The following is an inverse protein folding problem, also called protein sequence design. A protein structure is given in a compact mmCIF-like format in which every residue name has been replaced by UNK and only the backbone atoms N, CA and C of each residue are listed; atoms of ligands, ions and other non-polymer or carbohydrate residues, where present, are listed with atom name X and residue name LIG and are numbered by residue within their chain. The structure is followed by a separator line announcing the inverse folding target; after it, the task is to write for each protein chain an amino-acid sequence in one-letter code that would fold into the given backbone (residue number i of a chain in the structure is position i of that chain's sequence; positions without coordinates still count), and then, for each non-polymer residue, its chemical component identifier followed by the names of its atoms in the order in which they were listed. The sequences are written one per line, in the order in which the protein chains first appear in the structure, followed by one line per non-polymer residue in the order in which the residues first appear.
data_IF_609530934970
#
_entry.id   IF_609530934970
#
_cell.length_a   1.000
_cell.length_b   1.000
_cell.length_c   1.000
_cell.angle_alpha   90.00
_cell.angle_beta   90.00
_cell.angle_gamma   90.00
#
_symmetry.space_group_name_H-M   'P 1'
#
loop_
_entity.id
_entity.type
_entity.pdbx_description
1 polymer ?
#
# COMPACT_ATOMS: atom_id res chain seq x y z
N UNK A 1 -23.92 2.55 -3.55
CA UNK A 1 -22.17 2.65 -3.47
C UNK A 1 -21.91 3.37 -4.20
N UNK A 2 -20.67 4.13 -3.65
CA UNK A 2 -19.63 5.07 -4.00
C UNK A 2 -18.44 3.99 -5.49
N UNK A 3 -18.85 4.47 -6.38
CA UNK A 3 -18.07 3.95 -7.57
C UNK A 3 -16.33 3.84 -6.59
N UNK A 4 -15.37 2.64 -6.26
CA UNK A 4 -14.64 2.17 -5.95
C UNK A 4 -13.41 3.05 -6.16
N UNK A 5 -13.47 3.22 -7.81
CA UNK A 5 -12.46 4.03 -8.42
C UNK A 5 -12.52 5.48 -8.42
N UNK A 6 -13.74 6.18 -8.15
CA UNK A 6 -13.87 7.54 -7.80
C UNK A 6 -13.06 7.12 -6.36
N UNK A 7 -13.12 6.49 -5.68
CA UNK A 7 -12.65 6.64 -4.05
C UNK A 7 -11.68 6.46 -4.15
N UNK A 8 -10.41 6.07 -4.95
CA UNK A 8 -9.49 5.48 -4.73
C UNK A 8 -8.39 7.02 -5.81
N UNK A 9 -9.44 7.40 -6.71
CA UNK A 9 -8.83 8.65 -7.29
C UNK A 9 -8.72 9.53 -6.28
N UNK A 10 -9.62 10.10 -5.65
CA UNK A 10 -9.68 11.02 -4.38
C UNK A 10 -8.73 10.59 -3.40
N UNK A 11 -8.46 9.10 -3.25
CA UNK A 11 -6.84 9.46 -2.09
C UNK A 11 -5.98 9.98 -3.16
N UNK A 12 -5.66 9.50 -4.32
CA UNK A 12 -4.90 9.82 -5.02
C UNK A 12 -3.94 11.26 -5.02
N UNK A 13 -5.49 11.94 -5.68
CA UNK A 13 -5.56 13.52 -5.55
C UNK A 13 -5.09 14.00 -3.97
N UNK A 14 -5.42 13.38 -2.68
CA UNK A 14 -4.97 13.63 -1.58
C UNK A 14 -3.87 13.76 -1.25
N UNK A 15 -3.23 12.51 -1.65
CA UNK A 15 -1.68 11.87 -1.69
C UNK A 15 -0.91 12.93 -2.65
N UNK A 16 -0.96 13.27 -3.66
CA UNK A 16 -0.97 13.98 -4.64
C UNK A 16 -0.76 15.95 -4.49
N UNK A 17 -1.94 16.32 -3.09
CA UNK A 17 -1.66 17.16 -2.74
C UNK A 17 -0.93 17.54 -1.50
N UNK A 18 -1.29 16.75 -0.80
CA UNK A 18 -0.29 16.66 0.11
C UNK A 18 1.26 16.92 -0.15
N UNK A 19 2.12 15.91 -1.16
CA UNK A 19 3.40 16.00 -1.94
C UNK A 19 3.16 17.03 -2.20
N UNK A 20 2.45 17.71 -2.94
CA UNK A 20 2.45 19.11 -3.86
C UNK A 20 2.43 20.05 -3.15
N UNK A 21 1.74 20.14 -1.62
CA UNK A 21 1.88 21.00 -0.79
C UNK A 21 3.57 21.13 0.24
N UNK A 22 3.84 19.97 0.54
CA UNK A 22 5.30 20.00 1.26
C UNK A 22 6.19 20.28 -0.14
N UNK A 23 6.27 19.97 -1.35
CA UNK A 23 7.25 19.99 -2.36
C UNK A 23 7.25 21.65 -2.73
N UNK A 24 5.89 22.50 -2.61
CA UNK A 24 6.45 23.60 -2.85
C UNK A 24 6.56 24.64 -1.92
N UNK A 25 6.23 24.47 -0.46
CA UNK A 25 6.79 25.20 0.85
C UNK A 25 8.02 24.50 1.54
N UNK A 26 8.56 23.48 1.41
CA UNK A 26 9.97 23.24 2.02
C UNK A 26 10.98 23.31 1.05
N UNK A 27 11.05 24.26 0.53
CA UNK A 27 11.91 25.20 -0.53
C UNK A 27 13.16 24.31 -1.68
N UNK A 28 12.48 23.33 -2.18
CA UNK A 28 13.58 22.43 -2.67
C UNK A 28 12.84 22.54 -4.43
N UNK A 29 11.54 23.20 -4.14
CA UNK A 29 10.89 23.16 -6.14
C UNK A 29 10.73 22.10 -6.03
N UNK A 30 10.41 21.54 -7.71
CA UNK A 30 9.82 20.60 -8.21
C UNK A 30 11.14 19.55 -8.32
N UNK A 31 12.48 19.60 -7.91
CA UNK A 31 13.53 18.92 -7.69
C UNK A 31 13.49 17.91 -6.63
N UNK A 32 13.01 18.66 -5.29
CA UNK A 32 12.51 17.94 -4.34
C UNK A 32 11.91 16.18 -4.17
N UNK A 33 11.04 16.40 -5.53
CA UNK A 33 10.40 15.22 -6.23
C UNK A 33 11.32 13.54 -5.65
N UNK A 34 12.57 13.88 -6.56
CA UNK A 34 13.25 12.85 -6.38
C UNK A 34 13.71 12.77 -5.27
N UNK A 35 13.90 13.50 -4.10
CA UNK A 35 13.98 12.60 -2.80
C UNK A 35 12.94 11.16 -1.94
N UNK A 36 11.59 11.56 -2.39
CA UNK A 36 10.91 10.59 -2.40
C UNK A 36 11.10 9.73 -2.63
N UNK A 37 11.98 9.26 -3.83
CA UNK A 37 11.90 7.97 -4.77
C UNK A 37 13.23 7.43 -4.75
N UNK A 38 12.92 6.10 -3.31
CA UNK A 38 13.99 5.18 -3.17
C UNK A 38 13.25 3.78 -3.42
N UNK A 39 14.15 3.36 -4.59
CA UNK A 39 14.22 2.05 -5.46
C UNK A 39 14.16 0.91 -4.37
N UNK A 40 15.07 0.69 -3.41
CA UNK A 40 15.50 -0.58 -2.32
C UNK A 40 14.04 -0.65 -1.89
N UNK A 41 13.53 0.64 -0.95
CA UNK A 41 12.12 0.51 -0.45
C UNK A 41 11.03 0.09 -1.31
N UNK A 42 10.90 0.55 -2.19
CA UNK A 42 9.80 0.04 -2.78
C UNK A 42 9.87 -1.37 -3.15
N UNK A 43 11.29 -1.89 -3.89
CA UNK A 43 11.34 -3.36 -4.61
C UNK A 43 11.01 -4.51 -3.60
N UNK A 44 11.57 -3.60 -1.91
CA UNK A 44 11.64 -4.69 -1.18
C UNK A 44 10.07 -4.97 -0.32
N UNK A 45 9.45 -4.10 -0.15
CA UNK A 45 7.98 -4.11 -0.28
C UNK A 45 7.27 -5.14 -0.85
N UNK A 46 7.26 -4.50 -2.63
CA UNK A 46 7.08 -5.54 -3.57
C UNK A 46 7.40 -6.64 -3.62
N UNK A 47 8.41 -7.18 -3.50
CA UNK A 47 9.18 -8.65 -2.82
C UNK A 47 8.42 -9.20 -2.01
N UNK A 48 7.87 -8.56 -1.25
CA UNK A 48 7.36 -9.29 0.05
C UNK A 48 5.75 -9.07 -0.46
N UNK A 49 5.03 -8.02 -1.31
CA UNK A 49 3.61 -8.30 -1.33
C UNK A 49 3.22 -9.44 -2.58
N UNK A 50 3.90 -8.87 -3.60
CA UNK A 50 3.29 -9.90 -4.66
C UNK A 50 4.02 -11.42 -4.74
N UNK A 51 5.08 -11.65 -4.66
CA UNK A 51 5.14 -13.44 -3.99
C UNK A 51 4.55 -13.85 -3.10
N UNK A 52 4.06 -12.87 -1.76
CA UNK A 52 3.53 -13.29 -0.85
C UNK A 52 1.77 -13.68 -1.34
N UNK A 53 1.05 -12.79 -2.26
CA UNK A 53 -0.03 -12.75 -2.18
C UNK A 53 -0.32 -14.44 -3.64
N UNK A 54 0.92 -14.05 -4.08
CA UNK A 54 0.99 -15.75 -4.98
C UNK A 54 1.26 -16.46 -4.49
N UNK A 55 2.21 -17.05 -3.59
CA UNK A 55 2.21 -18.14 -2.35
C UNK A 55 0.57 -18.54 -1.72
N UNK A 56 0.21 -17.56 -1.47
CA UNK A 56 -0.91 -17.40 -0.50
C UNK A 56 -2.46 -17.80 -1.64
N UNK A 57 -2.09 -17.75 -3.00
CA UNK A 57 -3.13 -17.84 -3.92
C UNK A 57 -3.95 -16.92 -4.04
N UNK A 58 -3.63 -16.00 -3.28
CA UNK A 58 -4.98 -14.95 -2.79
C UNK A 58 -4.74 -13.52 -4.07
N UNK A 59 -3.84 -13.60 -5.37
CA UNK A 59 -3.34 -12.23 -5.97
C UNK A 59 -4.78 -12.56 -7.13
N UNK A 60 -5.49 -13.31 -7.72
CA UNK A 60 -6.51 -13.66 -8.59
C UNK A 60 -7.72 -12.41 -7.24
N UNK A 61 -8.26 -12.93 -6.13
CA UNK A 61 -8.94 -12.64 -5.37
C UNK A 61 -8.32 -11.01 -5.21
N UNK A 62 -7.45 -10.67 -4.79
CA UNK A 62 -6.65 -9.05 -4.61
C UNK A 62 -7.39 -8.19 -5.78
N UNK A 63 -7.06 -8.96 -6.98
CA UNK A 63 -7.19 -7.84 -7.95
C UNK A 63 -8.57 -7.41 -8.53
N UNK A 64 -9.09 -8.68 -7.95
CA UNK A 64 -11.11 -8.41 -8.11
C UNK A 64 -11.45 -7.31 -7.08
N UNK A 65 -10.82 -6.95 -5.99
CA UNK A 65 -10.99 -5.93 -4.70
C UNK A 65 -11.23 -4.51 -6.09
N UNK A 66 -10.33 -3.85 -6.74
CA UNK A 66 -10.78 -3.04 -7.59
C UNK A 66 -12.01 -2.81 -8.86
N UNK A 67 -12.44 -4.18 -8.55
CA UNK A 67 -14.11 -4.08 -9.25
C UNK A 67 -15.34 -4.41 -7.94
N UNK A 68 -14.81 -4.59 -7.45
CA UNK A 68 -16.29 -4.73 -6.22
C UNK A 68 -17.19 -3.05 -6.61
N UNK A 69 -18.21 -3.62 -6.55
CA UNK A 69 -19.42 -2.78 -6.87
C UNK A 69 -19.09 -2.10 -8.47
N UNK A 70 -18.57 -2.55 -9.01
CA UNK A 70 -19.00 -2.50 -10.33
C UNK A 70 -19.28 -3.68 -11.05
N UNK A 71 -18.75 -4.85 -10.48
CA UNK A 71 -19.03 -6.17 -10.87
C UNK A 71 -19.51 -7.45 -9.86
N UNK A 72 -20.92 -8.14 -9.82
CA UNK A 72 -21.51 -8.66 -9.38
C UNK A 72 -20.07 -10.39 -8.59
N UNK A 73 -20.42 -10.21 -7.59
CA UNK A 73 -19.92 -11.38 -6.92
C UNK A 73 -20.17 -11.52 -5.62
N UNK A 74 -20.26 -13.15 -5.84
CA UNK A 74 -20.62 -14.15 -4.83
C UNK A 74 -20.30 -13.65 -3.76
N UNK A 75 -21.65 -13.83 -1.90
CA UNK A 75 -21.06 -14.09 -0.62
C UNK A 75 -19.20 -14.76 -0.56
N UNK A 76 -18.90 -15.66 -1.25
CA UNK A 76 -18.10 -16.39 -0.62
C UNK A 76 -16.65 -15.74 -1.60
N UNK A 77 -16.85 -15.14 -2.84
CA UNK A 77 -16.13 -14.21 -3.68
C UNK A 77 -15.90 -13.25 -2.86
N UNK A 78 -16.88 -12.52 -2.19
CA UNK A 78 -16.79 -10.96 -1.52
C UNK A 78 -15.76 -10.93 -0.20
N UNK A 79 -16.04 -12.33 0.24
CA UNK A 79 -15.08 -13.12 1.65
C UNK A 79 -13.71 -13.02 1.11
N UNK A 80 -13.18 -14.06 -0.28
CA UNK A 80 -12.33 -14.63 -0.12
C UNK A 80 -11.25 -13.19 -0.85
N UNK A 81 -12.10 -11.83 -1.51
CA UNK A 81 -11.39 -10.86 -1.76
C UNK A 81 -11.14 -9.65 -0.44
N UNK A 82 -11.99 -9.89 0.43
CA UNK A 82 -11.83 -9.46 1.90
C UNK A 82 -10.75 -9.71 2.38
N UNK A 83 -10.55 -11.12 2.30
CA UNK A 83 -8.91 -12.08 2.87
C UNK A 83 -7.76 -11.04 2.85
N UNK A 84 -7.71 -11.51 1.01
CA UNK A 84 -6.90 -11.28 0.26
C UNK A 84 -6.19 -10.07 0.32
N UNK A 85 -7.37 -9.00 0.26
CA UNK A 85 -7.04 -7.28 0.62
C UNK A 85 -5.96 -7.61 2.05
N UNK A 86 -6.99 -7.64 3.11
CA UNK A 86 -6.49 -8.22 4.20
C UNK A 86 -4.66 -8.58 4.36
N UNK A 87 -4.59 -9.52 3.50
CA UNK A 87 -3.16 -10.21 3.82
C UNK A 87 -2.31 -9.45 2.84
N UNK A 88 -2.66 -8.54 1.85
CA UNK A 88 -1.97 -7.56 1.20
C UNK A 88 -1.76 -6.46 2.02
N UNK A 89 -2.56 -5.71 2.86
CA UNK A 89 -2.02 -5.27 3.91
C UNK A 89 -0.83 -5.18 4.89
N UNK A 90 -1.23 -7.05 5.32
CA UNK A 90 -0.31 -7.61 6.41
C UNK A 90 1.38 -7.23 5.81
N UNK A 91 1.22 -8.14 4.25
CA UNK A 91 2.42 -7.97 3.46
C UNK A 91 3.57 -6.56 3.11
N UNK A 92 2.40 -5.62 3.01
CA UNK A 92 2.84 -4.07 3.05
C UNK A 92 3.73 -3.99 4.19
N UNK A 93 2.88 -4.06 5.11
CA UNK A 93 3.62 -4.18 6.52
C UNK A 93 4.83 -4.59 7.05
N UNK A 94 4.59 -6.03 6.79
CA UNK A 94 5.92 -6.81 6.90
C UNK A 94 7.04 -6.33 5.84
N UNK A 95 6.46 -5.70 4.53
CA UNK A 95 7.61 -5.70 3.88
C UNK A 95 8.39 -4.28 3.59
N UNK A 96 7.70 -2.98 4.30
CA UNK A 96 8.34 -1.81 5.08
C UNK A 96 9.08 -2.57 6.47
N UNK A 97 8.63 -3.19 7.62
CA UNK A 97 9.31 -3.67 8.64
C UNK A 97 10.33 -4.57 7.87
N UNK A 98 10.85 -5.31 7.36
CA UNK A 98 11.90 -5.65 6.65
C UNK A 98 13.46 -4.83 6.25
N UNK A 99 12.20 -4.03 5.21
CA UNK A 99 13.33 -2.60 4.83
C UNK A 99 14.08 -2.24 5.93
N UNK A 100 13.36 -1.55 6.69
CA UNK A 100 13.69 -0.77 7.59
C UNK A 100 14.42 -1.68 8.77
N UNK A 101 14.28 -2.91 9.10
CA UNK A 101 15.16 -3.70 9.73
C UNK A 101 16.40 -4.36 9.15
N UNK A 102 16.52 -4.31 7.51
CA UNK A 102 17.37 -4.23 6.86
C UNK A 102 18.70 -3.23 6.72
N UNK A 103 17.87 -2.35 6.64
CA UNK A 103 18.70 -1.12 6.72
C UNK A 103 19.10 -0.77 7.74
N UNK A 104 18.43 -0.85 8.80
CA UNK A 104 19.15 -0.50 10.48
C UNK A 104 20.29 -1.23 10.33
N UNK A 105 20.34 -2.86 10.40
CA UNK A 105 21.59 -3.66 10.47
C UNK A 105 22.53 -3.41 9.56
N UNK A 106 22.61 -2.56 7.97
CA UNK A 106 23.38 -2.67 7.08
C UNK A 106 23.97 -0.61 7.74
N UNK A 107 23.25 0.07 8.68
CA UNK A 107 23.74 1.28 9.18
C UNK A 107 24.89 0.49 10.20
N UNK A 108 24.12 -0.29 11.22
CA UNK A 108 24.51 0.06 12.14
C UNK A 108 26.22 -1.18 12.05
N UNK A 109 26.20 -1.96 11.38
CA UNK A 109 27.22 -2.81 10.96
C UNK A 109 28.18 -2.19 10.26
N UNK A 110 27.80 -0.82 9.51
CA UNK A 110 28.89 0.02 9.11
C UNK A 110 28.98 1.76 9.45
N UNK A 111 29.02 1.62 10.41
CA UNK A 111 29.18 2.57 11.14
C UNK A 111 29.61 3.89 10.33
N UNK A 112 29.96 4.14 9.02
CA UNK A 112 30.40 5.02 8.09
C UNK A 112 29.31 6.38 7.68
N UNK A 113 29.62 7.67 7.66
CA UNK A 113 28.84 8.25 7.78
C UNK A 113 28.41 8.72 6.62
N UNK A 114 28.60 8.28 5.50
CA UNK A 114 28.57 8.17 3.62
C UNK A 114 27.38 7.45 3.58
N UNK A 115 27.15 6.39 4.50
CA UNK A 115 26.02 5.38 4.74
C UNK A 115 24.90 5.59 5.12
N UNK A 116 25.16 6.33 6.20
CA UNK A 116 24.03 6.73 7.45
C UNK A 116 22.49 7.17 6.56
N UNK A 117 23.14 8.31 5.44
CA UNK A 117 21.98 9.01 4.98
C UNK A 117 21.03 8.14 3.77
N UNK A 118 21.59 7.27 2.97
CA UNK A 118 21.11 6.66 2.22
C UNK A 118 20.34 5.58 2.69
N UNK A 119 21.10 4.86 4.30
CA UNK A 119 20.07 4.03 4.81
C UNK A 119 19.31 4.22 5.66
N UNK A 120 19.10 5.57 6.79
CA UNK A 120 18.21 6.09 7.23
C UNK A 120 16.95 6.22 5.98
N UNK A 121 16.86 7.01 4.79
CA UNK A 121 16.26 6.92 3.63
C UNK A 121 15.25 6.20 3.01
N UNK A 122 16.28 4.55 3.38
CA UNK A 122 15.50 3.57 3.17
C UNK A 122 14.19 3.24 4.30
N UNK A 123 15.22 3.50 5.55
CA UNK A 123 14.04 3.64 6.69
C UNK A 123 12.92 3.97 7.04
N UNK A 124 12.54 5.68 6.55
CA UNK A 124 11.78 6.07 6.43
C UNK A 124 10.96 6.73 5.26
N UNK A 125 11.44 6.05 4.31
CA UNK A 125 10.65 5.71 2.86
C UNK A 125 9.93 4.16 2.64
N UNK A 126 10.46 3.31 3.40
CA UNK A 126 9.64 1.89 3.80
C UNK A 126 8.45 2.36 4.52
N UNK A 127 8.90 3.02 5.93
CA UNK A 127 7.25 3.27 6.38
C UNK A 127 6.38 4.25 5.66
N UNK A 128 6.85 5.23 5.08
CA UNK A 128 6.03 5.96 4.33
C UNK A 128 5.48 5.36 3.35
N UNK A 129 5.79 4.76 2.63
CA UNK A 129 5.55 3.98 1.51
C UNK A 129 4.07 2.51 1.92
N UNK A 130 4.71 1.99 2.64
CA UNK A 130 3.13 1.57 3.52
C UNK A 130 2.55 1.64 3.88
N UNK A 131 2.53 3.13 4.40
CA UNK A 131 1.36 4.10 4.70
C UNK A 131 0.34 4.59 3.55
N UNK A 132 1.03 4.79 2.67
CA UNK A 132 0.66 5.32 1.04
C UNK A 132 -0.45 3.82 0.88
N UNK A 133 0.34 2.88 0.60
CA UNK A 133 0.16 1.68 0.14
C UNK A 133 -1.86 1.50 1.39
N UNK A 134 -1.17 1.13 2.27
CA UNK A 134 -2.07 1.09 3.54
C UNK A 134 -3.47 1.96 3.36
N UNK A 135 -3.27 3.09 3.19
CA UNK A 135 -4.25 4.17 2.79
C UNK A 135 -5.15 3.63 1.40
N UNK A 136 -4.85 2.96 0.11
CA UNK A 136 -5.16 2.53 -0.92
C UNK A 136 -5.89 1.29 -0.90
N UNK A 137 -5.53 0.43 0.01
CA UNK A 137 -5.96 -0.73 0.47
C UNK A 137 -7.53 -0.83 1.04
N UNK A 138 -7.66 0.20 2.34
CA UNK A 138 -8.47 0.18 3.34
C UNK A 138 -9.80 0.37 2.66
N UNK A 139 -9.99 1.48 1.51
CA UNK A 139 -11.42 1.38 0.96
C UNK A 139 -11.68 0.92 0.23
N UNK A 140 -10.69 -0.70 -0.57
CA UNK A 140 -10.79 -1.77 -1.07
C UNK A 140 -11.20 -2.74 -0.23
N UNK A 141 -11.14 -3.07 0.83
CA UNK A 141 -11.36 -3.83 1.52
C UNK A 141 -12.53 -3.37 2.42
N UNK A 142 -12.83 -2.24 2.38
CA UNK A 142 -14.34 -1.90 3.31
C UNK A 142 -15.41 -1.56 2.19
N UNK A 143 -15.18 -1.41 0.99
CA UNK A 143 -16.16 -1.83 -0.34
C UNK A 143 -16.72 -3.08 -0.20
N UNK A 144 -15.12 -3.87 -0.18
CA UNK A 144 -16.09 -5.80 0.04
C UNK A 144 -16.61 -5.84 1.06
N UNK A 145 -16.85 -5.30 1.73
CA UNK A 145 -17.44 -5.78 3.51
C UNK A 145 -18.77 -5.07 3.12
N UNK A 146 -19.00 -4.00 2.56
CA UNK A 146 -20.02 -3.38 2.67
C UNK A 146 -20.76 -4.20 1.54
N UNK A 147 -19.87 -4.47 0.65
CA UNK A 147 -21.29 -5.37 -0.42
C UNK A 147 -21.77 -6.69 0.22
N UNK A 148 -20.69 -6.94 0.90
CA UNK A 148 -20.72 -8.71 1.19
C UNK A 148 -22.04 -8.39 2.20
N UNK A 149 -22.29 -7.58 3.04
CA UNK A 149 -23.16 -7.26 3.86
C UNK A 149 -24.59 -6.89 3.43
N UNK A 150 -24.47 -6.12 2.22
CA UNK A 150 -25.91 -5.81 1.17
C UNK A 150 -26.08 -7.17 0.69
N UNK A 151 -25.52 -8.46 0.34
CA UNK A 151 -26.07 -9.57 -0.57
C UNK A 151 -26.30 -10.74 0.73
N UNK A 152 -25.97 -10.49 2.06
CA UNK A 152 -26.39 -11.09 3.17
C UNK A 152 -28.02 -10.66 3.32
N UNK A 153 -28.03 -9.39 3.62
CA UNK A 153 -29.02 -8.76 4.00
C UNK A 153 -30.19 -9.14 2.70
N UNK A 154 -30.16 -9.32 1.43
CA UNK A 154 -30.94 -9.59 0.24
C UNK A 154 -31.42 -11.22 0.43
N UNK A 155 -30.19 -12.04 0.76
CA UNK A 155 -30.63 -13.22 0.63
C UNK A 155 -31.81 -13.91 1.79
N UNK A 156 -31.98 -13.14 2.79
CA UNK A 156 -33.19 -12.95 3.79
C UNK A 156 -34.62 -12.95 2.75
#
# INVERSE_FOLDING_TARGET
MKNIRLVLLGEFLLFLGIFVFNVLIESGGLSAVVWYIDLPSILIIALVLIPGLLIMGAWKDFTKAFSVGIKPYSLLELKNIIEAVDAAQKLTVFGALFAIVISGVQIMGRLDPSMMGPGLAVCFLSGFYAVIIEFLLLPLRLNAERKMNEEMDLGE
#
